data_IF_235816438998
#
_entry.id   IF_235816438998
#
_cell.length_a   1.000
_cell.length_b   1.000
_cell.length_c   1.000
_cell.angle_alpha   90.00
_cell.angle_beta   90.00
_cell.angle_gamma   90.00
#
_symmetry.space_group_name_H-M   'P 1'
#
loop_
_entity.id
_entity.type
_entity.pdbx_description
1 polymer ?
#
# COMPACT_ATOMS: atom_id res chain seq x y z
N UNK A 1 3.68 75.54 -21.09
CA UNK A 1 3.15 75.00 -20.00
C UNK A 1 1.97 74.60 -19.81
N UNK A 2 1.73 73.47 -20.13
CA UNK A 2 1.86 72.17 -19.16
C UNK A 2 0.73 71.14 -19.74
N UNK A 3 1.18 69.82 -19.93
CA UNK A 3 1.49 68.79 -19.48
C UNK A 3 1.13 67.48 -19.86
N UNK A 4 1.77 66.42 -20.72
CA UNK A 4 1.40 65.46 -21.27
C UNK A 4 2.45 64.47 -19.67
N UNK A 5 1.09 63.84 -19.13
CA UNK A 5 1.31 62.60 -18.85
C UNK A 5 -0.06 61.46 -18.57
N UNK A 6 -0.03 60.69 -19.11
CA UNK A 6 -0.06 59.51 -18.90
C UNK A 6 -0.85 58.63 -18.22
N UNK A 7 -1.54 57.47 -18.85
CA UNK A 7 -2.29 56.54 -18.36
C UNK A 7 -1.40 55.70 -17.83
N UNK A 8 -1.70 55.70 -16.36
CA UNK A 8 -0.82 54.45 -15.64
C UNK A 8 -2.34 53.83 -15.67
N UNK A 9 -2.14 52.47 -16.31
CA UNK A 9 -2.84 51.18 -16.13
C UNK A 9 -1.69 50.66 -14.61
N UNK A 10 -2.28 51.21 -13.66
CA UNK A 10 -2.80 51.09 -12.27
C UNK A 10 -2.44 49.41 -12.40
N UNK A 11 -1.36 48.53 -12.29
CA UNK A 11 -1.47 47.32 -11.97
C UNK A 11 -1.94 47.22 -10.30
N UNK A 12 -2.84 46.57 -10.49
CA UNK A 12 -3.52 46.05 -9.28
C UNK A 12 -2.06 45.43 -8.72
N UNK A 13 -1.97 45.53 -7.38
CA UNK A 13 -0.85 44.81 -6.62
C UNK A 13 -1.44 43.62 -5.77
N UNK A 14 -0.52 42.54 -6.79
CA UNK A 14 -0.82 41.10 -6.71
C UNK A 14 -1.37 40.87 -4.84
N UNK A 15 -2.30 41.12 -4.02
CA UNK A 15 -1.96 40.57 -2.87
C UNK A 15 -1.02 39.84 -2.27
N UNK A 16 -0.05 39.97 -1.61
CA UNK A 16 1.04 38.85 -2.03
C UNK A 16 0.48 38.03 -0.78
N UNK A 17 -0.17 38.15 0.18
CA UNK A 17 -1.10 37.68 1.57
C UNK A 17 -1.65 36.99 0.41
N UNK A 18 -2.72 36.87 -0.73
CA UNK A 18 -3.64 36.22 -1.15
C UNK A 18 -3.15 35.18 -2.04
N UNK A 19 -2.24 35.46 -2.60
CA UNK A 19 -0.86 34.29 -3.44
C UNK A 19 -0.47 33.63 -2.64
N UNK A 20 -0.06 33.91 -0.99
CA UNK A 20 0.29 32.75 -0.15
C UNK A 20 -0.63 31.66 0.42
N UNK A 21 -1.90 32.27 0.71
CA UNK A 21 -3.35 31.63 0.99
C UNK A 21 -2.98 30.47 0.42
N UNK A 22 -3.24 30.50 -1.26
CA UNK A 22 -3.33 29.94 -2.62
C UNK A 22 -2.23 28.84 -2.50
N UNK A 23 -1.14 29.38 -2.76
CA UNK A 23 0.06 28.66 -2.45
C UNK A 23 -0.18 27.31 -1.05
N UNK A 24 -0.41 27.96 0.39
CA UNK A 24 -0.74 26.80 0.99
C UNK A 24 -1.99 25.64 1.26
N UNK A 25 -3.07 26.53 0.60
CA UNK A 25 -3.70 25.24 -0.28
C UNK A 25 -3.46 24.51 -1.33
N UNK A 26 -3.11 25.42 -2.39
CA UNK A 26 -2.49 24.10 -2.97
C UNK A 26 -1.42 22.76 -2.86
N UNK A 27 -0.77 23.44 -1.94
CA UNK A 27 0.18 22.40 -1.22
C UNK A 27 -0.99 21.74 -0.15
N UNK A 28 -1.78 21.88 0.23
CA UNK A 28 -3.04 20.94 1.29
C UNK A 28 -3.37 20.04 0.39
N UNK A 29 -3.51 20.66 -1.40
CA UNK A 29 -4.55 19.37 -1.87
C UNK A 29 -3.12 18.70 -2.28
N UNK A 30 -2.41 19.15 -2.82
CA UNK A 30 -1.20 17.95 -3.33
C UNK A 30 -0.64 17.30 -2.15
N UNK A 31 -0.86 17.19 -1.21
CA UNK A 31 -0.75 16.52 -0.19
C UNK A 31 -1.25 15.80 0.33
N UNK A 32 -3.10 15.92 0.50
CA UNK A 32 -3.80 15.15 0.42
C UNK A 32 -4.35 13.90 -0.86
N UNK A 33 -4.07 14.49 -2.00
CA UNK A 33 -4.09 13.53 -3.19
C UNK A 33 -3.05 12.39 -3.10
N UNK A 34 -1.56 13.06 -2.75
CA UNK A 34 -1.13 11.90 -2.71
C UNK A 34 -0.60 11.24 -1.56
N UNK A 35 -1.37 12.01 -0.32
CA UNK A 35 -1.75 10.38 0.46
C UNK A 35 -2.99 9.50 0.38
N UNK A 36 -4.03 9.62 -0.43
CA UNK A 36 -5.06 9.18 -1.15
C UNK A 36 -4.24 8.03 -2.21
N UNK A 37 -3.21 8.44 -3.16
CA UNK A 37 -2.56 7.21 -3.51
C UNK A 37 -1.54 6.42 -3.25
N UNK A 38 -0.73 6.59 -2.02
CA UNK A 38 0.04 6.29 -1.37
C UNK A 38 -0.93 4.94 -0.37
N UNK A 39 -2.12 5.40 0.24
CA UNK A 39 -2.55 5.05 0.53
C UNK A 39 -3.68 3.79 -0.20
N UNK A 40 -3.92 3.88 -1.21
CA UNK A 40 -4.39 3.33 -2.42
C UNK A 40 -3.91 2.23 -3.02
N UNK A 41 -2.65 2.48 -3.02
CA UNK A 41 -1.47 1.60 -3.68
C UNK A 41 -1.52 0.71 -2.51
N UNK A 42 -1.29 1.04 -1.24
CA UNK A 42 -0.62 -0.05 0.05
C UNK A 42 -2.10 -0.82 -0.11
N UNK A 43 -2.94 -0.53 0.17
CA UNK A 43 -4.67 -1.72 -0.20
C UNK A 43 -4.38 -2.21 -1.96
N UNK A 44 -3.74 -1.81 -2.36
CA UNK A 44 -3.76 -2.82 -3.83
C UNK A 44 -2.77 -3.67 -3.42
N UNK A 45 -1.52 -3.18 -2.75
CA UNK A 45 -0.25 -4.57 -2.57
C UNK A 45 -0.74 -5.20 -1.72
N UNK A 46 -1.74 -5.11 -0.64
CA UNK A 46 -1.89 -5.88 0.52
C UNK A 46 -3.14 -7.00 -0.15
N UNK A 47 -3.86 -6.36 -1.02
CA UNK A 47 -4.98 -7.32 -1.43
C UNK A 47 -4.30 -8.46 -2.38
N UNK A 48 -3.22 -7.82 -3.27
CA UNK A 48 -2.70 -8.35 -4.24
C UNK A 48 -1.96 -10.01 -3.62
N UNK A 49 -0.89 -9.39 -2.40
CA UNK A 49 -0.54 -10.75 -1.74
C UNK A 49 -1.44 -11.54 -0.70
N UNK A 50 -2.73 -10.90 -0.80
CA UNK A 50 -3.65 -11.90 0.21
C UNK A 50 -4.25 -12.89 -0.94
N UNK A 51 -4.63 -12.49 -2.47
CA UNK A 51 -4.86 -13.39 -3.09
C UNK A 51 -4.06 -14.11 -3.72
N UNK A 52 -2.17 -13.90 -3.96
CA UNK A 52 -1.58 -14.86 -4.79
C UNK A 52 -1.85 -15.84 -3.03
N UNK A 53 -1.47 -15.25 -2.11
CA UNK A 53 -1.07 -16.87 -0.77
C UNK A 53 -2.68 -17.41 -1.11
N UNK A 54 -3.83 -16.97 -1.18
CA UNK A 54 -5.00 -18.02 -1.35
C UNK A 54 -5.01 -18.84 -2.32
N UNK A 55 -4.23 -18.51 -3.79
CA UNK A 55 -4.32 -19.12 -4.58
C UNK A 55 -3.24 -20.15 -4.69
N UNK A 56 -1.84 -19.71 -4.02
CA UNK A 56 -0.97 -20.92 -3.59
C UNK A 56 -1.75 -21.79 -2.40
N UNK A 57 -2.64 -21.55 -1.39
CA UNK A 57 -3.00 -22.40 -0.62
C UNK A 57 -4.06 -23.01 -1.49
N UNK A 58 -4.78 -22.90 -2.15
CA UNK A 58 -5.17 -23.80 -2.95
C UNK A 58 -5.09 -24.74 -3.53
N UNK A 59 -3.52 -24.41 -4.66
CA UNK A 59 -3.38 -25.52 -4.88
C UNK A 59 -2.65 -26.39 -4.73
N UNK A 60 -1.85 -26.34 -3.33
CA UNK A 60 -1.70 -27.23 -2.28
C UNK A 60 -2.55 -28.09 -1.87
N UNK A 61 -3.84 -27.86 -1.76
CA UNK A 61 -4.84 -28.52 -0.95
C UNK A 61 -5.32 -29.54 -2.42
N UNK A 62 -5.30 -28.82 -3.86
CA UNK A 62 -5.53 -30.06 -5.12
C UNK A 62 -4.11 -30.91 -5.31
N UNK A 63 -3.14 -30.12 -4.60
CA UNK A 63 -1.91 -31.26 -4.91
C UNK A 63 -1.99 -32.29 -4.18
N UNK A 64 -2.26 -32.33 -2.51
CA UNK A 64 -2.44 -32.99 -1.73
C UNK A 64 -3.85 -33.87 -1.61
N UNK A 65 -5.03 -33.58 -2.30
CA UNK A 65 -5.54 -34.65 -2.44
C UNK A 65 -5.19 -35.07 -3.87
N UNK A 66 -4.88 -34.50 -5.01
CA UNK A 66 -4.27 -35.55 -5.88
C UNK A 66 -2.71 -36.59 -5.27
N UNK A 67 -2.58 -36.54 -4.30
CA UNK A 67 -1.43 -37.33 -3.97
C UNK A 67 -2.22 -38.43 -2.86
N UNK A 68 -3.22 -38.25 -1.96
CA UNK A 68 -3.72 -38.87 -1.27
C UNK A 68 -4.57 -40.18 -2.24
N UNK A 69 -5.45 -39.41 -3.48
CA UNK A 69 -5.81 -40.74 -4.46
C UNK A 69 -4.81 -41.98 -4.84
N UNK A 70 -3.65 -41.32 -5.05
CA UNK A 70 -2.97 -42.35 -5.29
C UNK A 70 -1.93 -43.08 -4.19
N UNK A 71 -1.88 -42.87 -2.93
CA UNK A 71 -1.35 -43.36 -1.94
C UNK A 71 -2.10 -44.91 -1.41
N UNK A 72 -1.09 -46.04 -1.59
CA UNK A 72 -1.45 -46.75 -1.49
C UNK A 72 -1.80 -47.83 -0.28
N UNK A 73 -0.99 -47.22 1.02
CA UNK A 73 -1.07 -47.52 2.38
C UNK A 73 -1.50 -45.96 3.26
N UNK A 74 -1.47 -46.42 4.45
CA UNK A 74 -1.76 -45.62 5.94
C UNK A 74 -0.50 -45.02 5.98
N UNK A 75 0.50 -44.94 5.59
CA UNK A 75 1.81 -44.77 6.20
C UNK A 75 2.40 -43.83 5.14
N UNK A 76 2.14 -43.65 3.94
CA UNK A 76 2.20 -43.21 2.73
C UNK A 76 1.17 -41.74 3.14
N UNK A 77 -0.03 -42.11 3.76
CA UNK A 77 -1.47 -40.76 4.00
C UNK A 77 -1.16 -40.18 5.10
N UNK A 78 -0.31 -40.57 5.94
CA UNK A 78 0.45 -39.89 7.39
C UNK A 78 1.41 -38.79 6.81
N UNK A 79 2.07 -39.58 5.75
CA UNK A 79 3.42 -38.66 5.54
C UNK A 79 2.65 -37.63 4.65
N UNK A 80 1.59 -37.94 4.03
CA UNK A 80 1.42 -36.68 2.56
C UNK A 80 0.43 -35.55 3.80
N UNK A 81 0.02 -36.21 4.79
CA UNK A 81 -0.37 -34.92 6.43
C UNK A 81 0.43 -34.54 6.31
N UNK A 82 1.50 -35.25 6.82
CA UNK A 82 2.40 -34.24 7.70
C UNK A 82 3.20 -33.38 6.80
N UNK A 83 3.57 -33.50 5.53
CA UNK A 83 3.93 -32.58 4.75
C UNK A 83 3.29 -31.60 4.59
N UNK A 84 1.90 -31.97 4.35
CA UNK A 84 0.84 -30.66 3.86
C UNK A 84 0.65 -30.02 5.32
N UNK A 85 0.61 -30.28 6.11
CA UNK A 85 0.53 -28.92 7.70
C UNK A 85 2.17 -28.98 7.99
N UNK A 86 3.25 -29.36 7.80
CA UNK A 86 4.47 -28.17 7.70
C UNK A 86 4.51 -27.27 7.24
N UNK A 87 4.03 -27.59 5.11
CA UNK A 87 4.02 -26.33 4.30
C UNK A 87 3.01 -25.62 4.90
N UNK A 88 2.25 -26.01 5.14
CA UNK A 88 0.62 -25.14 5.52
C UNK A 88 1.59 -23.93 6.41
N UNK A 89 2.56 -24.06 7.87
CA UNK A 89 2.70 -23.50 8.95
C UNK A 89 4.10 -22.49 8.33
N UNK A 90 4.78 -23.06 6.93
CA UNK A 90 5.72 -22.23 6.27
C UNK A 90 5.50 -21.33 6.00
N UNK A 91 4.26 -21.42 5.45
CA UNK A 91 3.37 -20.61 4.05
C UNK A 91 3.10 -19.57 5.24
N UNK A 92 2.26 -19.95 6.03
CA UNK A 92 1.51 -19.14 6.82
C UNK A 92 2.67 -18.02 7.75
N UNK A 93 3.68 -18.59 8.04
CA UNK A 93 4.85 -18.17 9.00
C UNK A 93 5.50 -16.99 7.78
N UNK A 94 5.67 -17.26 6.14
CA UNK A 94 6.10 -16.57 5.76
C UNK A 94 5.08 -15.49 4.86
N UNK A 95 3.97 -15.94 4.93
CA UNK A 95 2.98 -14.84 4.83
C UNK A 95 2.70 -13.48 5.61
N UNK A 96 2.71 -13.90 6.67
CA UNK A 96 2.45 -12.88 8.04
C UNK A 96 3.86 -12.06 8.32
N UNK A 97 5.30 -12.58 7.55
CA UNK A 97 6.63 -11.84 7.50
C UNK A 97 6.24 -10.83 6.36
N UNK A 98 5.48 -11.47 4.88
CA UNK A 98 5.31 -10.38 4.19
C UNK A 98 4.26 -9.42 4.12
N UNK A 99 3.51 -9.28 5.10
CA UNK A 99 2.49 -8.75 5.21
C UNK A 99 2.61 -7.57 6.44
N UNK A 100 3.84 -7.85 7.24
CA UNK A 100 4.27 -6.70 8.26
C UNK A 100 5.55 -6.12 7.16
N UNK A 101 5.93 -6.44 6.02
CA UNK A 101 6.52 -5.65 5.52
C UNK A 101 6.38 -4.80 4.74
N UNK A 102 4.81 -5.32 4.07
CA UNK A 102 3.81 -4.02 3.17
C UNK A 102 3.73 -3.17 3.85
N UNK A 103 2.77 -3.63 5.38
CA UNK A 103 2.41 -2.77 6.20
C UNK A 103 3.62 -1.28 6.37
N UNK A 104 4.87 -1.80 6.97
CA UNK A 104 5.89 -1.22 7.28
C UNK A 104 6.02 -0.40 5.83
N UNK A 105 6.31 -0.65 5.13
CA UNK A 105 6.43 0.41 3.71
C UNK A 105 5.15 1.50 3.75
N UNK A 106 4.09 0.84 3.13
CA UNK A 106 3.07 1.42 3.45
C UNK A 106 3.13 2.59 4.15
N UNK A 107 3.24 2.49 5.66
CA UNK A 107 3.36 3.38 6.99
C UNK A 107 4.51 4.49 6.74
N UNK A 108 5.90 4.03 5.63
CA UNK A 108 6.87 5.03 5.41
C UNK A 108 6.59 5.82 4.06
N UNK A 109 5.43 5.39 3.22
CA UNK A 109 4.85 6.58 2.40
C UNK A 109 3.77 7.71 3.06
N UNK A 110 3.64 7.60 4.15
CA UNK A 110 2.17 8.42 4.49
C UNK A 110 3.10 9.25 5.38
N UNK A 111 3.00 10.48 4.90
CA UNK A 111 3.50 12.29 5.20
C UNK A 111 2.67 12.17 7.23
N UNK A 112 3.78 11.65 8.13
CA UNK A 112 3.17 12.15 9.29
C UNK A 112 3.69 11.26 10.59
N UNK A 113 4.53 10.39 10.19
CA UNK A 113 5.00 9.15 11.11
C UNK A 113 6.11 9.81 12.17
N UNK A 114 5.58 11.18 12.73
CA UNK A 114 5.90 11.67 14.14
C UNK A 114 5.36 11.77 15.18
N UNK A 115 3.98 11.66 14.84
CA UNK A 115 3.05 11.29 16.06
C UNK A 115 3.31 10.24 17.45
N UNK A 116 4.42 9.82 17.82
CA UNK A 116 4.85 8.65 18.60
C UNK A 116 5.72 9.60 19.44
N UNK A 117 5.62 10.55 20.63
CA UNK A 117 6.60 10.92 21.43
C UNK A 117 7.48 9.64 21.49
N UNK A 118 8.71 9.59 22.21
CA UNK A 118 9.73 8.83 22.82
C UNK A 118 8.88 8.82 24.52
#
# INVERSE_FOLDING_TARGET
MTGKTTDKTQKTPEAPGLKAIQDVQQAGFKSASALGNAWAEALSNLGVEVFDFVAERVKEDVRTQHQLMHAKSLQEVQKIQGEFVQKALDQYSAETGRLVELSQAAMAKLPGTKIMPD
#
